data_IF_494878477594
#
_entry.id   IF_494878477594
#
_cell.length_a   1.000
_cell.length_b   1.000
_cell.length_c   1.000
_cell.angle_alpha   90.00
_cell.angle_beta   90.00
_cell.angle_gamma   90.00
#
_symmetry.space_group_name_H-M   'P 1'
#
loop_
_entity.id
_entity.type
_entity.pdbx_description
1 polymer ?
#
# COMPACT_ATOMS: atom_id res chain seq x y z
N UNK A 1 25.90 3.62 -0.12
CA UNK A 1 24.52 3.50 -0.64
C UNK A 1 23.52 4.45 -0.50
N UNK A 2 22.78 4.84 -1.64
CA UNK A 2 21.54 6.29 -1.22
C UNK A 2 20.90 5.33 -0.11
N UNK A 3 20.13 6.19 0.75
CA UNK A 3 18.95 6.04 1.29
C UNK A 3 18.99 4.82 2.16
N UNK A 4 20.37 5.12 3.05
CA UNK A 4 20.38 4.11 4.30
C UNK A 4 19.69 4.48 5.91
N UNK A 5 19.34 5.72 6.11
CA UNK A 5 18.65 5.29 6.78
C UNK A 5 17.32 5.29 7.28
N UNK A 6 16.29 5.43 5.79
CA UNK A 6 15.46 4.84 5.05
C UNK A 6 14.82 2.99 5.15
N UNK A 7 16.01 2.75 4.49
CA UNK A 7 16.50 1.28 4.52
C UNK A 7 16.31 0.57 6.26
N UNK A 8 17.24 1.33 6.93
CA UNK A 8 16.87 1.02 8.64
C UNK A 8 15.52 0.93 8.59
N UNK A 9 14.65 2.20 8.75
CA UNK A 9 13.47 2.71 9.32
C UNK A 9 12.29 1.31 8.76
N UNK A 10 12.95 0.71 7.05
CA UNK A 10 11.92 -0.18 6.76
C UNK A 10 12.16 -1.49 6.95
N UNK A 11 14.00 -2.03 7.81
CA UNK A 11 13.82 -2.99 8.54
C UNK A 11 13.31 -2.87 10.08
N UNK A 12 12.84 -1.67 11.10
CA UNK A 12 12.03 -1.47 12.10
C UNK A 12 10.51 -1.72 11.76
N UNK A 13 10.48 -1.40 10.46
CA UNK A 13 8.81 -1.99 9.92
C UNK A 13 8.40 -3.36 9.68
N UNK A 14 9.73 -4.61 10.10
CA UNK A 14 9.74 -5.76 8.99
C UNK A 14 10.21 -5.59 7.73
N UNK A 15 10.24 -4.97 7.20
CA UNK A 15 11.00 -5.11 5.66
C UNK A 15 12.19 -5.17 5.38
N UNK A 16 12.85 -6.25 5.01
CA UNK A 16 14.04 -6.49 5.16
C UNK A 16 14.40 -7.12 3.87
N UNK A 17 15.78 -7.21 3.76
CA UNK A 17 16.28 -7.79 2.09
C UNK A 17 17.16 -6.45 1.64
N UNK A 18 17.47 -6.52 0.22
CA UNK A 18 18.32 -5.86 -0.53
C UNK A 18 17.18 -5.63 -1.50
N UNK A 19 16.53 -4.08 -1.28
CA UNK A 19 15.47 -3.74 -2.12
C UNK A 19 16.15 -2.53 -2.53
N UNK A 20 15.94 -2.10 -4.16
CA UNK A 20 16.12 -0.56 -4.40
C UNK A 20 14.93 0.36 -4.17
N UNK A 21 15.76 1.72 -3.10
CA UNK A 21 14.35 2.62 -2.69
C UNK A 21 14.31 3.82 -3.48
N UNK A 22 12.97 4.01 -4.17
CA UNK A 22 12.74 5.22 -5.03
C UNK A 22 12.12 6.12 -3.45
N UNK A 23 13.17 7.00 -2.75
CA UNK A 23 12.20 7.86 -1.89
C UNK A 23 12.21 9.25 -2.75
N UNK A 24 10.79 9.25 -2.63
CA UNK A 24 10.27 10.75 -2.98
C UNK A 24 10.12 10.84 -4.34
N UNK A 25 9.74 9.98 -5.32
CA UNK A 25 10.68 10.13 -6.49
C UNK A 25 9.73 11.47 -7.40
N UNK A 26 10.04 12.14 -8.44
CA UNK A 26 9.62 13.17 -9.28
C UNK A 26 8.07 12.01 -10.16
N UNK A 27 7.56 13.23 -10.39
CA UNK A 27 6.34 12.70 -11.20
C UNK A 27 7.08 12.36 -12.69
N UNK A 28 8.36 12.58 -13.00
CA UNK A 28 8.68 12.25 -14.33
C UNK A 28 9.79 10.64 -14.39
N UNK A 29 10.25 10.80 -12.47
CA UNK A 29 10.76 9.05 -12.65
C UNK A 29 9.34 8.12 -12.44
N UNK A 30 8.50 8.99 -11.49
CA UNK A 30 6.84 7.84 -11.33
C UNK A 30 6.44 7.38 -12.74
N UNK A 31 6.39 8.41 -13.98
CA UNK A 31 5.55 8.47 -15.30
C UNK A 31 6.86 7.43 -16.03
N UNK A 32 8.42 6.86 -16.03
CA UNK A 32 9.16 6.43 -16.68
C UNK A 32 8.94 4.49 -15.86
N UNK A 33 8.29 4.53 -14.57
CA UNK A 33 8.13 3.92 -13.79
C UNK A 33 6.69 2.88 -14.66
N UNK A 34 5.73 3.79 -14.84
CA UNK A 34 4.59 3.25 -14.93
C UNK A 34 4.57 3.01 -16.35
N UNK A 35 5.58 3.54 -17.35
CA UNK A 35 5.44 3.16 -18.70
C UNK A 35 6.27 1.82 -18.61
N UNK A 36 6.96 1.26 -17.67
CA UNK A 36 8.01 0.36 -17.87
C UNK A 36 7.26 -1.21 -18.68
N UNK A 37 8.23 -1.48 -19.54
CA UNK A 37 7.92 -2.51 -20.48
C UNK A 37 7.85 -3.88 -19.47
N UNK A 38 8.27 -3.86 -18.24
CA UNK A 38 8.44 -4.86 -16.98
C UNK A 38 7.36 -5.21 -16.47
N UNK A 39 6.33 -4.12 -16.18
CA UNK A 39 4.83 -4.10 -15.78
C UNK A 39 3.76 -5.26 -16.59
N UNK A 40 3.62 -5.64 -15.43
CA UNK A 40 2.26 -6.79 -15.70
C UNK A 40 1.06 -6.69 -14.87
N UNK A 41 -0.07 -7.47 -15.67
CA UNK A 41 -1.52 -7.25 -15.01
C UNK A 41 -1.66 -5.94 -14.50
N UNK A 42 -2.18 -5.67 -13.35
CA UNK A 42 -2.71 -4.16 -13.14
C UNK A 42 -1.89 -3.48 -12.57
N UNK A 43 -0.69 -3.54 -12.81
CA UNK A 43 0.56 -2.70 -12.88
C UNK A 43 1.15 -1.83 -14.14
N UNK A 44 0.30 -2.50 -15.16
CA UNK A 44 0.25 -1.39 -16.81
C UNK A 44 -0.83 -0.22 -16.38
N UNK A 45 0.10 0.76 -17.20
CA UNK A 45 -0.15 1.73 -17.20
C UNK A 45 -0.19 2.33 -18.69
N UNK A 46 -0.96 2.95 -19.23
CA UNK A 46 -1.08 3.18 -20.73
C UNK A 46 -1.13 4.77 -20.78
N UNK A 47 -0.62 5.33 -21.77
CA UNK A 47 -0.74 6.90 -21.95
C UNK A 47 -1.73 6.86 -23.14
N UNK A 48 -2.47 8.20 -22.35
CA UNK A 48 -4.11 8.54 -22.98
C UNK A 48 -3.61 9.61 -24.14
N UNK A 49 -4.59 9.80 -25.24
CA UNK A 49 -4.47 10.94 -25.89
C UNK A 49 -4.18 12.17 -24.94
N UNK A 50 -4.84 12.47 -23.94
CA UNK A 50 -4.56 13.90 -23.01
C UNK A 50 -2.80 13.28 -22.65
N UNK A 51 -2.02 12.86 -22.81
CA UNK A 51 -1.10 12.70 -22.05
C UNK A 51 -1.00 12.56 -20.72
N UNK A 52 -2.02 11.73 -20.07
CA UNK A 52 -2.03 11.22 -18.75
C UNK A 52 -2.14 10.03 -18.40
N UNK A 53 -1.46 9.11 -17.75
CA UNK A 53 -1.55 7.73 -17.68
C UNK A 53 -2.80 6.99 -16.88
N UNK A 54 -3.02 6.12 -17.70
CA UNK A 54 -4.56 5.51 -17.29
C UNK A 54 -3.57 3.93 -17.09
N UNK A 55 -4.93 3.54 -15.68
CA UNK A 55 -4.15 2.41 -14.99
C UNK A 55 -6.09 1.61 -15.05
N UNK A 56 -5.62 0.32 -14.81
CA UNK A 56 -6.86 -0.74 -14.63
C UNK A 56 -6.83 -1.12 -13.39
N UNK A 57 -7.71 -0.88 -12.53
CA UNK A 57 -7.74 -1.81 -11.29
C UNK A 57 -8.64 -2.89 -10.89
N UNK A 58 -9.22 -3.71 -12.01
CA UNK A 58 -9.34 -4.96 -12.12
C UNK A 58 -11.09 -4.94 -11.27
N UNK A 59 -11.59 -6.01 -10.57
CA UNK A 59 -12.53 -6.18 -9.72
C UNK A 59 -12.59 -4.69 -8.57
N UNK A 60 -11.78 -4.50 -8.35
CA UNK A 60 -11.61 -3.35 -7.64
C UNK A 60 -12.07 -1.73 -7.85
N UNK A 61 -13.07 -1.93 -8.10
CA UNK A 61 -13.58 -0.38 -9.05
C UNK A 61 -13.72 0.60 -7.95
N UNK A 62 -13.90 0.21 -7.04
CA UNK A 62 -14.60 1.04 -5.77
C UNK A 62 -14.09 0.97 -4.37
N UNK A 63 -14.86 1.49 -3.48
CA UNK A 63 -14.33 1.19 -1.94
C UNK A 63 -14.78 -0.35 -1.63
N UNK A 64 -13.95 -0.90 -0.73
CA UNK A 64 -14.63 -2.48 -0.29
C UNK A 64 -15.05 -2.01 1.18
N UNK A 65 -16.06 -1.23 1.33
CA UNK A 65 -16.28 -1.07 2.92
C UNK A 65 -16.25 -2.06 4.01
N UNK A 66 -17.00 -3.60 3.48
CA UNK A 66 -16.92 -4.28 4.15
C UNK A 66 -15.40 -5.30 4.75
N UNK A 67 -14.41 -4.89 3.78
CA UNK A 67 -13.21 -5.46 3.95
C UNK A 67 -11.72 -4.44 5.10
N UNK A 68 -13.02 -2.98 5.60
CA UNK A 68 -12.04 -2.23 6.33
C UNK A 68 -12.24 -3.13 8.08
N UNK A 69 -11.34 -3.55 8.91
CA UNK A 69 -11.05 -3.57 10.42
C UNK A 69 -10.48 -2.53 10.84
N UNK A 70 -10.42 -2.56 12.08
CA UNK A 70 -9.41 -1.51 12.89
C UNK A 70 -9.47 -2.72 14.12
N UNK A 71 -7.91 -3.03 14.68
CA UNK A 71 -7.55 -3.51 15.86
C UNK A 71 -7.95 -3.22 17.10
N UNK A 72 -8.78 -3.62 17.81
CA UNK A 72 -9.48 -3.66 18.71
C UNK A 72 -8.50 -3.98 19.92
N UNK A 73 -7.74 -2.82 20.48
CA UNK A 73 -6.49 -3.18 21.21
C UNK A 73 -7.21 -2.21 22.68
N UNK A 74 -5.98 -2.06 23.90
CA UNK A 74 -6.06 -1.22 25.06
C UNK A 74 -6.19 0.52 24.74
N UNK A 75 -6.02 0.70 23.22
CA UNK A 75 -6.12 2.15 22.69
C UNK A 75 -7.60 2.68 21.85
N UNK A 76 -7.57 1.71 21.37
CA UNK A 76 -8.62 1.78 20.13
C UNK A 76 -10.12 1.63 20.98
N UNK A 77 -10.18 0.59 22.33
CA UNK A 77 -11.77 0.43 22.18
C UNK A 77 -12.43 0.82 22.82
N UNK A 78 -12.18 2.08 23.78
CA UNK A 78 -12.92 2.50 23.99
C UNK A 78 -13.37 4.39 23.43
N UNK A 79 -12.58 4.32 22.29
CA UNK A 79 -12.33 5.52 21.56
C UNK A 79 -12.96 5.23 19.69
N UNK A 80 -13.08 4.34 19.39
CA UNK A 80 -13.96 4.07 18.10
C UNK A 80 -14.79 3.92 18.51
N UNK A 81 -16.01 4.62 17.64
CA UNK A 81 -17.61 3.97 17.64
C UNK A 81 -17.72 2.51 16.79
N UNK A 82 -18.08 1.27 17.45
CA UNK A 82 -17.77 -0.22 16.83
C UNK A 82 -19.25 -0.05 16.34
N UNK A 83 -19.29 -0.56 15.44
CA UNK A 83 -20.72 -1.22 14.62
C UNK A 83 -20.27 -2.13 13.00
N UNK A 84 -21.69 -1.61 12.76
CA UNK A 84 -21.52 -2.63 11.25
C UNK A 84 -20.81 -2.07 9.95
N UNK A 85 -19.70 -0.50 10.41
CA UNK A 85 -19.22 0.33 9.77
C UNK A 85 -17.48 0.16 10.38
N UNK A 86 -17.35 0.27 11.65
CA UNK A 86 -16.04 0.29 12.35
C UNK A 86 -16.00 -1.70 12.47
N UNK A 87 -15.75 -2.26 11.41
CA UNK A 87 -15.65 -4.02 11.82
C UNK A 87 -14.21 -3.96 13.24
N UNK A 88 -14.51 -4.48 14.08
CA UNK A 88 -13.14 -4.67 15.11
C UNK A 88 -12.48 -6.06 14.35
N UNK A 89 -11.25 -6.35 14.42
CA UNK A 89 -10.54 -7.62 14.43
C UNK A 89 -9.04 -7.26 15.27
N UNK A 90 -8.18 -8.19 16.19
CA UNK A 90 -7.82 -8.84 16.90
C UNK A 90 -5.70 -8.61 16.36
N UNK A 91 -5.23 -8.04 17.52
CA UNK A 91 -3.63 -8.12 16.94
C UNK A 91 -3.38 -9.26 16.57
N UNK A 92 -3.81 -10.64 17.03
CA UNK A 92 -2.98 -11.83 16.70
C UNK A 92 -3.72 -11.53 15.01
N UNK A 93 -4.62 -11.52 14.19
CA UNK A 93 -4.84 -11.42 13.14
C UNK A 93 -4.35 -10.73 12.33
N UNK A 94 -4.33 -9.29 12.74
CA UNK A 94 -3.05 -8.04 12.06
C UNK A 94 -1.73 -8.53 12.29
N UNK A 95 -0.99 -9.46 13.10
CA UNK A 95 -0.08 -9.35 13.23
C UNK A 95 0.39 -10.70 11.49
N UNK A 96 -1.39 -11.61 11.90
CA UNK A 96 -0.84 -12.29 11.01
C UNK A 96 -0.90 -12.02 9.61
N UNK A 97 -2.03 -10.87 9.27
CA UNK A 97 -1.38 -10.24 8.23
C UNK A 97 -0.63 -9.38 7.63
N UNK A 98 0.54 -9.18 8.39
CA UNK A 98 1.07 -7.89 8.59
C UNK A 98 2.45 -9.03 7.80
N UNK A 99 2.38 -10.41 8.48
CA UNK A 99 3.49 -11.17 7.85
C UNK A 99 3.32 -11.78 6.41
N UNK A 100 2.44 -11.70 6.44
CA UNK A 100 1.76 -12.07 4.71
C UNK A 100 2.91 -11.80 3.83
#
# INVERSE_FOLDING_TARGET
>A
MKNIKIIQQLHDLGITGYQEVAYNPTYEELYKAEMSTKNQGFEKGALTESGAVAVKTGIFTGRSPKDRFIVKDDITKDTIDWGSVNLPTTPEVFESCKKL
#
